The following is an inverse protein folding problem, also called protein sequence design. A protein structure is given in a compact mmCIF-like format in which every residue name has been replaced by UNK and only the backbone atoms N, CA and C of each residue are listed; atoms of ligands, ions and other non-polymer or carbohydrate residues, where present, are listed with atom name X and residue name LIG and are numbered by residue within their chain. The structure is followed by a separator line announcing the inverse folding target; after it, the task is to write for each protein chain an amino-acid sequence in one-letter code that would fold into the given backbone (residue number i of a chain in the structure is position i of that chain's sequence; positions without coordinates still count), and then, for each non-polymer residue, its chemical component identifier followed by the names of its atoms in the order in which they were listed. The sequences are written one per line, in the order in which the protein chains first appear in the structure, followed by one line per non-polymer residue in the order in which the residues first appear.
data_IF_738413878181
#
_entry.id   IF_738413878181
#
_cell.length_a   1.000
_cell.length_b   1.000
_cell.length_c   1.000
_cell.angle_alpha   90.00
_cell.angle_beta   90.00
_cell.angle_gamma   90.00
#
_symmetry.space_group_name_H-M   'P 1'
#
loop_
_entity.id
_entity.type
_entity.pdbx_description
1 polymer ?
#
# COMPACT_ATOMS: atom_id res chain seq x y z
N UNK A 1 17.09 -30.76 -11.33
CA UNK A 1 15.75 -29.97 -10.80
C UNK A 1 16.46 -28.32 -10.58
N UNK A 2 18.04 -28.29 -10.31
CA UNK A 2 18.76 -27.12 -10.10
C UNK A 2 19.30 -26.80 -11.58
N UNK A 3 18.34 -26.60 -12.77
CA UNK A 3 19.32 -26.12 -14.18
C UNK A 3 17.80 -25.01 -14.23
N UNK A 4 16.67 -25.46 -14.24
CA UNK A 4 16.03 -24.07 -14.16
C UNK A 4 15.85 -22.48 -13.17
N UNK A 5 16.36 -23.23 -12.05
CA UNK A 5 16.57 -21.71 -11.28
C UNK A 5 17.55 -21.02 -11.35
N UNK A 6 18.95 -21.13 -12.08
CA UNK A 6 19.94 -20.49 -12.28
C UNK A 6 19.97 -19.70 -13.24
N UNK A 7 18.95 -19.56 -14.02
CA UNK A 7 18.96 -18.21 -15.48
C UNK A 7 17.81 -17.19 -14.60
N UNK A 8 17.30 -17.68 -13.48
CA UNK A 8 16.67 -16.03 -13.09
C UNK A 8 17.45 -15.35 -12.42
N UNK A 9 18.58 -15.51 -11.95
CA UNK A 9 19.71 -14.33 -11.18
C UNK A 9 19.97 -13.32 -11.90
N UNK A 10 19.88 -13.52 -13.51
CA UNK A 10 20.22 -12.60 -14.50
C UNK A 10 18.49 -11.95 -15.28
N UNK A 11 17.39 -12.44 -14.81
CA UNK A 11 16.23 -11.16 -15.72
C UNK A 11 16.13 -10.52 -15.58
N UNK A 12 16.36 -9.45 -16.98
CA UNK A 12 15.39 -8.11 -16.86
C UNK A 12 14.88 -7.69 -16.78
N UNK A 13 13.75 -7.43 -15.55
CA UNK A 13 12.35 -7.20 -15.27
C UNK A 13 11.93 -5.58 -15.75
N UNK A 14 12.47 -5.04 -16.57
CA UNK A 14 12.24 -3.93 -17.51
C UNK A 14 11.56 -4.39 -18.57
N UNK A 15 12.16 -5.90 -19.55
CA UNK A 15 11.78 -6.24 -20.69
C UNK A 15 10.26 -6.84 -20.57
N UNK A 16 9.36 -5.73 -21.62
CA UNK A 16 8.32 -6.42 -21.57
C UNK A 16 7.90 -7.79 -22.65
N UNK A 17 7.77 -8.46 -21.70
CA UNK A 17 8.18 -10.16 -22.34
C UNK A 17 6.48 -10.99 -22.94
N UNK A 18 4.89 -9.91 -22.87
CA UNK A 18 4.39 -10.60 -22.83
C UNK A 18 3.17 -9.82 -23.94
N UNK A 19 2.32 -10.21 -24.89
CA UNK A 19 1.30 -9.28 -25.79
C UNK A 19 0.58 -9.00 -25.11
N UNK A 20 -0.42 -7.88 -25.63
CA UNK A 20 -1.23 -7.22 -25.11
C UNK A 20 -2.54 -7.90 -24.54
N UNK A 21 -3.49 -7.67 -23.41
CA UNK A 21 -4.36 -8.29 -22.96
C UNK A 21 -5.93 -7.09 -23.36
N UNK A 22 -6.71 -8.16 -24.03
CA UNK A 22 -8.05 -7.57 -24.41
C UNK A 22 -9.05 -8.52 -23.96
N UNK A 23 -9.79 -7.81 -23.00
CA UNK A 23 -11.57 -8.09 -22.23
C UNK A 23 -12.52 -7.28 -23.34
N UNK A 24 -13.64 -8.23 -22.68
CA UNK A 24 -15.18 -7.37 -23.58
C UNK A 24 -15.74 -6.75 -22.17
N UNK A 25 -14.98 -7.63 -20.97
CA UNK A 25 -16.06 -7.21 -19.80
C UNK A 25 -15.31 -6.35 -18.55
N UNK A 26 -14.34 -6.58 -18.07
CA UNK A 26 -13.62 -6.12 -16.90
C UNK A 26 -12.00 -6.43 -17.26
N UNK A 27 -10.70 -5.33 -16.85
CA UNK A 27 -9.24 -5.59 -17.24
C UNK A 27 -8.99 -4.55 -15.88
N UNK A 28 -8.32 -5.32 -15.29
CA UNK A 28 -7.72 -5.76 -14.46
C UNK A 28 -5.37 -4.99 -14.35
N UNK A 29 -4.91 -4.91 -13.75
CA UNK A 29 -3.51 -5.11 -13.66
C UNK A 29 -2.88 -4.51 -12.11
N UNK A 30 -2.21 -5.49 -11.68
CA UNK A 30 -1.37 -4.57 -10.34
C UNK A 30 0.08 -5.36 -10.73
N UNK A 31 0.91 -5.22 -9.68
CA UNK A 31 2.54 -5.86 -9.51
C UNK A 31 1.94 -6.78 -9.47
N UNK A 32 1.65 -7.94 -9.17
CA UNK A 32 1.45 -9.56 -7.91
C UNK A 32 0.63 -10.02 -9.10
N UNK A 33 1.05 -11.52 -9.59
CA UNK A 33 -0.11 -12.02 -10.32
C UNK A 33 -1.06 -12.91 -9.26
N UNK A 34 -0.78 -13.24 -7.90
CA UNK A 34 -2.08 -13.51 -6.80
C UNK A 34 -2.68 -12.40 -6.85
N UNK A 35 -2.79 -11.16 -6.54
CA UNK A 35 -3.29 -10.02 -6.56
C UNK A 35 -4.64 -9.88 -7.48
N UNK A 36 -4.11 -9.67 -8.99
CA UNK A 36 -4.41 -9.88 -9.96
C UNK A 36 -5.75 -10.90 -10.35
N UNK A 37 -5.02 -12.46 -9.97
CA UNK A 37 -6.30 -13.46 -9.78
C UNK A 37 -7.34 -13.09 -9.13
N UNK A 38 -7.52 -12.71 -7.42
CA UNK A 38 -8.01 -12.56 -6.63
C UNK A 38 -8.99 -11.19 -7.16
N UNK A 39 -8.54 -10.17 -7.75
CA UNK A 39 -9.08 -9.35 -8.47
C UNK A 39 -10.49 -9.67 -9.74
N UNK A 40 -9.34 -10.63 -10.17
CA UNK A 40 -10.72 -11.05 -11.61
C UNK A 40 -11.71 -11.79 -10.36
N UNK A 41 -11.49 -12.69 -9.57
CA UNK A 41 -12.50 -13.45 -8.97
C UNK A 41 -13.48 -12.49 -8.19
N UNK A 42 -13.48 -11.62 -7.41
CA UNK A 42 -13.85 -10.47 -6.96
C UNK A 42 -14.88 -9.62 -8.13
N UNK A 43 -14.37 -9.32 -9.14
CA UNK A 43 -15.03 -9.12 -10.34
C UNK A 43 -16.13 -10.69 -10.97
N UNK A 44 -16.04 -11.27 -10.85
CA UNK A 44 -16.81 -12.84 -11.49
C UNK A 44 -17.56 -12.66 -10.11
N UNK A 45 -17.66 -13.06 -9.01
CA UNK A 45 -18.46 -12.80 -7.83
C UNK A 45 -19.45 -11.70 -7.99
N UNK A 46 -19.10 -10.47 -8.76
CA UNK A 46 -20.51 -9.73 -8.60
C UNK A 46 -19.91 -8.34 -8.17
N UNK A 47 -18.62 -8.61 -7.44
CA UNK A 47 -18.19 -7.14 -7.30
C UNK A 47 -17.97 -5.93 -8.31
N UNK A 48 -17.75 -4.72 -7.95
CA UNK A 48 -17.21 -3.38 -8.83
C UNK A 48 -15.71 -3.28 -9.02
N UNK A 49 -15.29 -2.94 -9.47
CA UNK A 49 -13.64 -2.38 -9.38
C UNK A 49 -13.13 -1.87 -8.51
N UNK A 50 -14.08 -0.78 -7.77
CA UNK A 50 -13.77 -0.57 -6.34
C UNK A 50 -13.40 -1.88 -5.27
N UNK A 51 -14.40 -2.74 -5.22
CA UNK A 51 -14.08 -3.98 -4.33
C UNK A 51 -13.22 -4.71 -4.88
N UNK A 52 -12.58 -4.83 -6.11
CA UNK A 52 -11.36 -5.75 -6.53
C UNK A 52 -10.31 -4.92 -6.57
N UNK A 53 -10.28 -3.65 -6.92
CA UNK A 53 -8.75 -2.47 -6.50
C UNK A 53 -8.86 -3.11 -4.77
N UNK A 54 -9.38 -3.00 -3.91
CA UNK A 54 -9.44 -3.12 -2.40
C UNK A 54 -9.24 -4.58 -1.98
N UNK A 55 -9.71 -5.54 -2.77
CA UNK A 55 -9.28 -6.94 -2.29
C UNK A 55 -7.67 -7.25 -2.84
N UNK A 56 -7.68 -6.56 -3.85
CA UNK A 56 -6.41 -6.44 -4.95
C UNK A 56 -5.13 -6.12 -3.77
N UNK A 57 -5.12 -4.77 -3.28
CA UNK A 57 -4.30 -3.85 -2.39
C UNK A 57 -4.09 -4.65 -0.95
N UNK A 58 -5.52 -5.48 -0.10
CA UNK A 58 -5.62 -5.89 0.89
C UNK A 58 -4.57 -7.57 0.43
N UNK A 59 -4.37 -7.98 -0.34
CA UNK A 59 -3.43 -8.97 -0.84
C UNK A 59 -2.35 -8.45 -1.01
N UNK A 60 -1.67 -7.31 -1.48
CA UNK A 60 -0.59 -7.23 -2.09
C UNK A 60 0.54 -6.69 -0.57
N UNK A 61 -0.67 -6.32 0.34
CA UNK A 61 0.24 -5.99 1.67
C UNK A 61 0.63 -7.35 2.49
N UNK A 62 -0.04 -8.35 1.95
CA UNK A 62 1.21 -9.73 2.40
C UNK A 62 2.07 -10.15 1.03
N UNK A 63 1.30 -9.92 -0.24
CA UNK A 63 2.13 -10.64 -1.34
C UNK A 63 3.69 -9.42 -1.51
N UNK A 64 3.38 -8.15 -1.72
CA UNK A 64 4.72 -7.24 -1.61
C UNK A 64 4.93 -6.70 -0.59
N UNK A 65 4.92 -7.24 0.46
CA UNK A 65 5.11 -6.26 2.27
C UNK A 65 6.18 -5.30 1.61
N UNK A 66 7.35 -5.29 0.94
CA UNK A 66 8.30 -4.26 0.89
C UNK A 66 7.84 -2.75 -0.22
N UNK A 67 6.31 -3.00 -0.52
CA UNK A 67 5.82 -2.26 -1.55
C UNK A 67 4.69 -1.44 -1.25
N UNK A 68 3.46 -2.52 -0.42
CA UNK A 68 2.56 -2.33 0.19
C UNK A 68 2.21 -2.72 1.53
N UNK A 69 1.57 -1.71 2.11
CA UNK A 69 0.97 -1.57 3.38
C UNK A 69 0.03 -1.40 4.30
N UNK A 70 -0.85 -1.87 5.22
CA UNK A 70 -2.00 -1.31 5.85
C UNK A 70 -1.74 -0.18 6.76
N UNK A 71 0.06 0.27 6.98
CA UNK A 71 0.69 1.22 7.97
C UNK A 71 1.14 2.08 6.82
N UNK A 72 0.58 2.31 5.74
CA UNK A 72 1.00 3.67 4.98
C UNK A 72 -0.03 4.18 4.21
N UNK A 73 -0.08 4.40 3.15
CA UNK A 73 -0.86 5.96 2.59
C UNK A 73 -2.00 5.08 1.39
N UNK A 74 -3.20 5.42 1.60
CA UNK A 74 -4.17 5.57 0.41
C UNK A 74 -4.34 6.39 -0.91
N UNK A 75 -4.14 6.75 -2.09
CA UNK A 75 -4.55 8.03 -2.95
C UNK A 75 -5.80 6.82 -4.31
N UNK A 76 -6.27 7.41 -4.90
CA UNK A 76 -7.30 6.76 -5.25
C UNK A 76 -7.83 8.08 -6.50
N UNK A 77 -7.89 7.45 -8.01
CA UNK A 77 -8.39 8.49 -8.80
C UNK A 77 -9.80 7.38 -9.31
N UNK A 78 -10.79 8.03 -9.23
CA UNK A 78 -12.22 7.00 -9.75
C UNK A 78 -12.74 7.98 -11.00
N UNK A 79 -12.99 7.36 -12.00
CA UNK A 79 -14.38 7.21 -12.71
C UNK A 79 -14.92 7.35 -12.21
N UNK A 80 -16.56 7.34 -12.16
CA UNK A 80 -17.50 7.14 -12.01
C UNK A 80 -18.48 6.86 -13.56
N UNK A 81 -19.17 6.08 -13.95
CA UNK A 81 -19.82 5.84 -15.31
C UNK A 81 -19.02 5.93 -16.78
N UNK A 82 -17.94 5.43 -16.61
CA UNK A 82 -17.19 5.78 -17.29
C UNK A 82 -16.79 7.14 -18.08
N UNK A 83 -17.40 8.68 -16.80
CA UNK A 83 -17.65 9.39 -17.83
C UNK A 83 -16.38 10.37 -17.66
N UNK A 84 -16.68 11.15 -17.49
CA UNK A 84 -15.82 12.81 -17.40
C UNK A 84 -15.52 13.05 -16.37
N UNK A 85 -15.62 12.96 -15.20
CA UNK A 85 -16.23 13.08 -13.79
C UNK A 85 -14.63 12.25 -13.44
N UNK A 86 -14.05 12.81 -12.71
CA UNK A 86 -12.82 11.69 -11.85
C UNK A 86 -13.32 12.52 -10.68
N UNK A 87 -13.17 11.64 -9.93
CA UNK A 87 -12.96 12.15 -8.04
C UNK A 87 -11.37 11.38 -7.71
N UNK A 88 -11.10 12.49 -6.93
CA UNK A 88 -9.47 11.94 -6.48
C UNK A 88 -9.60 11.85 -4.33
N UNK A 89 -9.32 10.75 -3.83
CA UNK A 89 -9.31 10.50 -2.44
C UNK A 89 -7.92 10.76 -2.13
N UNK A 90 -7.46 11.03 -1.15
CA UNK A 90 -6.48 11.35 -0.52
C UNK A 90 -6.58 10.87 1.02
N UNK A 91 -6.30 9.70 1.14
CA UNK A 91 -6.17 9.02 2.59
C UNK A 91 -4.14 8.85 2.86
N UNK A 92 -3.76 9.96 2.88
CA UNK A 92 -2.37 10.51 3.13
C UNK A 92 -2.53 10.40 4.82
N UNK A 93 -1.75 10.27 5.85
CA UNK A 93 -1.69 9.97 6.92
C UNK A 93 -1.10 11.23 7.63
N UNK A 94 -1.70 11.58 8.66
CA UNK A 94 -1.23 13.56 9.40
C UNK A 94 -0.31 12.69 10.01
N UNK A 95 0.78 14.02 10.43
CA UNK A 95 1.80 13.72 11.42
C UNK A 95 0.96 13.76 12.99
N UNK A 96 1.44 13.21 13.91
CA UNK A 96 1.11 13.17 15.53
C UNK A 96 1.27 14.51 15.13
N UNK A 97 -0.29 15.17 16.46
CA UNK A 97 -0.03 16.24 17.20
C UNK A 97 1.19 17.06 17.86
N UNK A 98 1.60 16.10 18.23
CA UNK A 98 3.04 16.22 18.58
C UNK A 98 4.10 16.46 17.98
N UNK A 99 3.93 16.22 16.88
CA UNK A 99 5.04 16.38 15.77
C UNK A 99 5.57 18.34 15.54
N UNK A 100 6.33 18.63 16.94
CA UNK A 100 6.77 19.83 16.46
C UNK A 100 7.96 20.13 16.41
N UNK A 101 8.72 20.89 15.28
CA UNK A 101 9.97 21.39 14.41
C UNK A 101 10.87 21.49 16.15
N UNK A 102 10.47 22.17 16.98
CA UNK A 102 11.05 22.59 18.55
C UNK A 102 11.90 21.37 19.23
N UNK A 103 10.82 20.26 19.25
CA UNK A 103 11.41 19.23 19.76
C UNK A 103 12.31 18.28 19.17
N UNK A 104 12.15 18.15 17.77
CA UNK A 104 13.82 18.34 16.72
C UNK A 104 14.93 19.01 17.44
N UNK A 105 15.04 20.21 16.85
CA UNK A 105 15.75 20.94 17.47
C UNK A 105 15.91 20.75 18.77
N UNK A 106 15.59 20.73 19.37
CA UNK A 106 15.85 20.51 20.77
C UNK A 106 16.86 18.92 21.00
N UNK A 107 16.79 18.42 21.03
CA UNK A 107 17.19 17.14 20.67
C UNK A 107 18.53 17.07 19.37
N UNK A 108 18.60 18.21 18.60
CA UNK A 108 19.99 18.72 17.78
C UNK A 108 19.84 17.80 16.63
N UNK A 109 18.36 17.32 16.28
CA UNK A 109 17.58 16.60 14.84
C UNK A 109 18.21 18.00 13.97
N UNK A 110 19.03 17.72 12.76
CA UNK A 110 19.01 18.51 11.50
C UNK A 110 17.72 18.01 10.37
N UNK A 111 18.17 16.65 10.43
CA UNK A 111 17.03 15.80 9.40
C UNK A 111 16.71 14.82 9.83
N UNK A 112 15.25 14.72 9.67
CA UNK A 112 14.75 13.43 9.98
C UNK A 112 14.98 11.99 8.36
N UNK A 113 15.49 11.35 9.41
CA UNK A 113 15.81 9.71 9.01
C UNK A 113 14.26 8.63 8.49
N UNK A 114 14.57 8.00 7.89
CA UNK A 114 13.46 7.22 7.48
C UNK A 114 13.09 6.14 8.76
N UNK A 115 14.11 5.88 9.51
CA UNK A 115 14.33 5.07 10.81
C UNK A 115 13.79 5.62 12.04
N UNK A 116 13.40 7.19 11.67
CA UNK A 116 13.10 8.02 13.55
C UNK A 116 11.64 8.11 12.97
N UNK A 117 11.29 7.64 14.36
CA UNK A 117 9.90 7.54 14.56
C UNK A 117 8.91 8.60 14.02
N UNK A 118 9.84 9.69 14.22
CA UNK A 118 9.02 11.62 13.83
C UNK A 118 8.82 11.56 12.39
N UNK A 119 9.64 10.67 11.52
CA UNK A 119 8.90 9.88 9.85
C UNK A 119 7.99 9.24 9.71
N UNK A 120 7.05 9.17 10.94
CA UNK A 120 6.19 7.52 10.83
C UNK A 120 4.73 8.77 10.68
N UNK A 121 4.25 8.63 9.68
CA UNK A 121 2.54 9.72 10.22
C UNK A 121 1.49 8.46 10.14
N UNK A 122 0.31 8.93 10.85
CA UNK A 122 -0.86 7.93 10.96
C UNK A 122 -1.38 7.63 9.84
N UNK A 123 -1.42 5.86 9.83
CA UNK A 123 -1.32 5.32 8.85
C UNK A 123 -3.32 5.52 8.20
N UNK A 124 -2.86 6.31 7.10
CA UNK A 124 -3.96 6.82 5.95
C UNK A 124 -5.26 5.29 5.32
N UNK A 125 -3.94 4.39 5.09
CA UNK A 125 -4.84 3.28 4.07
C UNK A 125 -6.42 2.94 4.64
N UNK A 126 -6.36 2.31 5.41
CA UNK A 126 -7.53 1.62 5.91
C UNK A 126 -8.73 3.09 5.84
N UNK A 127 -8.14 4.18 6.46
CA UNK A 127 -9.56 5.12 6.16
C UNK A 127 -9.99 5.56 4.89
N UNK A 128 -8.53 5.64 4.25
CA UNK A 128 -8.81 5.65 2.21
C UNK A 128 -10.13 4.29 1.96
N UNK A 129 -9.56 2.81 2.02
CA UNK A 129 -10.17 2.01 1.88
C UNK A 129 -11.83 1.97 2.16
N UNK A 130 -12.20 2.63 3.69
CA UNK A 130 -13.09 2.78 4.49
C UNK A 130 -13.79 3.96 3.38
N UNK A 131 -13.40 4.84 2.87
CA UNK A 131 -14.38 5.81 2.54
C UNK A 131 -14.57 5.73 0.99
N UNK A 132 -13.70 4.59 0.09
CA UNK A 132 -13.88 4.54 -0.68
C UNK A 132 -15.07 3.68 -0.90
N UNK A 133 -14.92 2.97 -0.66
CA UNK A 133 -15.71 1.17 0.07
C UNK A 133 -17.22 1.96 0.16
N UNK A 134 -16.79 3.19 1.17
CA UNK A 134 -18.71 3.36 1.62
C UNK A 134 -19.65 4.01 0.73
N UNK A 135 -18.86 4.53 -0.19
CA UNK A 135 -19.22 5.59 -1.61
C UNK A 135 -19.80 4.66 -2.65
N UNK A 136 -18.69 3.68 -3.04
CA UNK A 136 -18.33 3.16 -4.25
C UNK A 136 -18.30 1.53 -4.34
N UNK A 137 -18.31 0.69 -2.95
CA UNK A 137 -18.05 -0.37 -2.98
C UNK A 137 -19.55 -1.44 -3.16
N UNK A 138 -19.53 -2.42 -3.72
CA UNK A 138 -20.86 -2.80 -4.34
C UNK A 138 -20.74 -4.30 -2.82
N UNK A 139 -19.86 -5.19 -2.90
CA UNK A 139 -19.64 -6.53 -1.62
C UNK A 139 -19.43 -6.17 -0.24
N UNK A 140 -20.07 -6.83 -0.18
CA UNK A 140 -19.74 -6.82 1.66
C UNK A 140 -18.86 -6.03 2.12
N UNK A 141 -17.97 -5.52 2.98
CA UNK A 141 -16.87 -5.37 3.24
C UNK A 141 -16.08 -6.38 3.75
N UNK A 142 -17.03 -7.61 4.84
CA UNK A 142 -15.84 -7.91 5.08
C UNK A 142 -15.34 -9.48 3.81
N UNK A 143 -16.02 -9.60 3.31
CA UNK A 143 -15.77 -10.29 2.27
C UNK A 143 -14.45 -10.31 1.43
N UNK A 144 -14.15 -8.55 0.95
CA UNK A 144 -12.79 -8.25 0.14
C UNK A 144 -11.84 -8.78 1.16
N UNK A 145 -11.64 -8.98 2.43
CA UNK A 145 -10.65 -9.19 3.01
C UNK A 145 -10.06 -10.46 3.09
N UNK A 146 -11.13 -11.78 2.82
CA UNK A 146 -10.86 -13.13 2.95
C UNK A 146 -9.99 -13.57 2.42
N UNK A 147 -9.69 -13.43 0.95
CA UNK A 147 -8.42 -13.50 -0.03
C UNK A 147 -7.29 -13.19 0.83
N UNK A 148 -6.97 -11.90 1.73
CA UNK A 148 -5.55 -11.38 2.31
C UNK A 148 -5.43 -12.01 3.71
N UNK A 149 -6.50 -12.59 4.46
CA UNK A 149 -6.76 -13.23 5.46
C UNK A 149 -5.96 -14.68 5.22
N UNK A 150 -6.33 -15.16 4.38
CA UNK A 150 -6.43 -16.15 3.86
C UNK A 150 -5.10 -16.68 3.59
N UNK A 151 -3.74 -15.78 2.30
CA UNK A 151 -3.05 -15.81 2.13
C UNK A 151 -1.97 -15.47 3.19
N UNK A 152 -2.04 -14.55 4.23
CA UNK A 152 -1.55 -13.95 5.19
C UNK A 152 -1.39 -14.95 6.49
N UNK A 153 -2.63 -15.80 6.06
CA UNK A 153 -2.83 -17.24 7.45
C UNK A 153 -2.09 -18.33 6.89
N UNK A 154 -2.32 -18.78 5.46
CA UNK A 154 -2.07 -19.85 5.09
C UNK A 154 -0.28 -19.83 4.25
N UNK A 155 0.20 -18.29 3.87
CA UNK A 155 1.24 -17.76 3.51
C UNK A 155 1.09 -17.82 2.11
N UNK A 156 1.96 -17.36 1.38
CA UNK A 156 1.74 -16.96 0.13
C UNK A 156 3.51 -17.68 -0.60
N UNK A 157 3.74 -17.99 -1.92
CA UNK A 157 5.06 -17.86 -2.58
C UNK A 157 5.58 -16.83 -2.70
N UNK A 158 6.68 -16.44 -2.06
CA UNK A 158 7.25 -15.10 -2.45
C UNK A 158 8.11 -15.22 -4.07
N UNK A 159 7.74 -14.35 -4.82
CA UNK A 159 7.91 -14.28 -5.93
C UNK A 159 9.48 -13.96 -6.21
N UNK A 160 10.00 -14.15 -7.15
CA UNK A 160 11.69 -13.67 -7.90
C UNK A 160 11.67 -12.36 -7.61
N UNK A 161 10.87 -11.52 -8.02
CA UNK A 161 11.02 -10.18 -7.81
C UNK A 161 11.04 -9.70 -6.36
N UNK A 162 10.00 -10.13 -5.79
CA UNK A 162 9.99 -10.07 -4.67
C UNK A 162 10.75 -10.78 -3.51
N UNK A 163 11.86 -11.37 -3.69
CA UNK A 163 12.68 -12.24 -3.17
C UNK A 163 13.81 -11.65 -3.19
N UNK A 164 13.89 -11.05 -4.60
CA UNK A 164 15.21 -9.94 -4.88
C UNK A 164 15.02 -8.64 -4.05
N UNK A 165 14.28 -8.24 -3.88
CA UNK A 165 14.31 -6.62 -3.38
C UNK A 165 14.14 -6.96 -1.96
N UNK A 166 13.79 -7.80 -1.50
CA UNK A 166 13.95 -8.55 0.22
C UNK A 166 15.30 -8.71 0.11
N UNK A 167 16.47 -9.36 -0.78
CA UNK A 167 17.31 -9.52 -0.20
C UNK A 167 18.20 -8.25 -0.08
N UNK A 168 17.97 -7.08 -1.14
CA UNK A 168 18.48 -5.88 -1.07
C UNK A 168 17.78 -5.01 0.60
N UNK A 169 17.45 -5.27 0.90
CA UNK A 169 16.57 -4.49 2.23
C UNK A 169 16.85 -5.40 3.50
N UNK A 170 17.67 -6.42 3.37
CA UNK A 170 18.08 -7.36 4.62
C UNK A 170 18.37 -6.68 5.67
N UNK A 171 19.49 -5.37 5.51
CA UNK A 171 20.45 -5.19 6.96
C UNK A 171 19.24 -4.10 7.25
N UNK A 172 18.17 -3.27 6.44
CA UNK A 172 17.34 -2.64 7.06
C UNK A 172 16.42 -3.36 8.21
N UNK A 173 15.79 -4.51 7.48
CA UNK A 173 15.40 -5.61 8.65
C UNK A 173 15.67 -6.11 9.51
N UNK A 174 16.84 -6.02 10.02
CA UNK A 174 17.68 -6.96 11.09
C UNK A 174 17.73 -5.57 12.17
N UNK A 175 17.64 -4.13 11.49
CA UNK A 175 17.78 -2.92 12.95
C UNK A 175 16.82 -3.20 14.00
N UNK A 176 15.11 -3.91 13.42
CA UNK A 176 14.29 -3.74 14.65
C UNK A 176 14.25 -5.06 14.54
N UNK A 177 14.21 -5.59 16.19
CA UNK A 177 13.58 -6.76 16.39
C UNK A 177 12.28 -7.60 16.10
N UNK A 178 11.25 -6.72 15.89
CA UNK A 178 9.90 -7.48 15.77
C UNK A 178 9.69 -7.55 14.37
N UNK A 179 10.62 -6.81 13.49
CA UNK A 179 10.87 -6.80 12.07
C UNK A 179 11.61 -7.46 11.67
N UNK A 180 12.94 -8.29 12.31
CA UNK A 180 13.51 -9.24 11.96
C UNK A 180 12.61 -10.72 12.02
N UNK A 181 11.87 -10.33 13.34
CA UNK A 181 11.10 -11.96 13.11
C UNK A 181 10.55 -12.25 12.98
N UNK A 182 9.27 -11.22 12.01
CA UNK A 182 8.53 -11.45 10.83
C UNK A 182 9.01 -11.48 9.22
N UNK A 183 9.61 -10.51 8.90
CA UNK A 183 10.13 -10.67 7.55
C UNK A 183 11.46 -11.35 7.57
N UNK A 184 12.50 -12.00 8.30
CA UNK A 184 13.59 -12.63 8.29
C UNK A 184 13.56 -14.11 8.81
N UNK A 185 13.44 -15.01 7.19
CA UNK A 185 13.84 -16.39 8.26
C UNK A 185 15.09 -16.80 8.46
N UNK A 186 15.17 -16.86 9.86
CA UNK A 186 16.52 -17.03 10.67
C UNK A 186 17.43 -15.78 10.80
N UNK A 187 17.21 -14.68 10.37
CA UNK A 187 17.97 -13.94 9.77
C UNK A 187 18.49 -13.61 8.41
N UNK A 188 17.81 -14.30 7.69
CA UNK A 188 18.14 -14.11 6.45
C UNK A 188 16.96 -13.94 5.40
N UNK A 189 16.94 -13.20 4.09
CA UNK A 189 15.67 -12.84 3.54
C UNK A 189 14.94 -14.05 2.76
N UNK A 190 14.04 -13.87 2.72
CA UNK A 190 12.93 -14.81 2.12
C UNK A 190 13.01 -14.82 0.22
N UNK A 191 13.58 -16.33 -0.32
CA UNK A 191 13.89 -16.33 -1.73
C UNK A 191 12.47 -16.83 -2.45
N UNK A 192 12.58 -16.63 -3.59
CA UNK A 192 12.05 -16.95 -4.60
C UNK A 192 11.06 -18.57 -4.08
N UNK A 193 10.08 -18.97 -3.66
CA UNK A 193 9.42 -20.17 -3.89
C UNK A 193 9.42 -20.60 -2.15
N UNK A 194 10.36 -19.43 -1.32
CA UNK A 194 9.63 -19.70 0.25
C UNK A 194 8.25 -19.17 0.44
N UNK A 195 7.70 -20.23 1.42
CA UNK A 195 6.16 -19.74 1.67
C UNK A 195 6.48 -18.66 2.97
N UNK A 196 5.60 -17.69 2.70
CA UNK A 196 5.84 -16.39 3.96
C UNK A 196 4.29 -16.39 4.50
N UNK A 197 4.47 -16.46 5.60
CA UNK A 197 3.32 -16.54 6.43
C UNK A 197 3.72 -15.49 7.25
N UNK A 198 2.13 -14.34 7.59
CA UNK A 198 2.52 -13.57 8.45
C UNK A 198 0.88 -13.44 9.23
N UNK A 199 0.84 -13.91 10.68
CA UNK A 199 -0.21 -14.67 10.97
C UNK A 199 -0.49 -13.38 11.60
N UNK A 200 -0.16 -12.50 12.31
CA UNK A 200 -0.13 -11.35 13.06
C UNK A 200 -1.33 -10.03 11.74
N UNK A 201 -0.76 -10.23 10.83
CA UNK A 201 -1.63 -9.44 9.91
C UNK A 201 -2.93 -9.75 9.44
N UNK A 202 -2.51 -11.73 9.26
CA UNK A 202 -4.27 -12.57 9.12
C UNK A 202 -4.88 -11.33 10.02
N UNK A 203 -5.26 -11.65 11.65
CA UNK A 203 -5.22 -11.54 12.95
C UNK A 203 -5.85 -9.27 12.46
N UNK A 204 -5.07 -8.89 12.32
CA UNK A 204 -5.77 -7.56 12.21
C UNK A 204 -6.49 -7.15 10.47
N UNK A 205 -6.30 -7.91 9.60
CA UNK A 205 -7.45 -7.82 8.81
C UNK A 205 -8.73 -8.56 8.90
N UNK A 206 -8.64 -9.82 9.99
CA UNK A 206 -9.67 -10.28 10.64
C UNK A 206 -10.61 -9.25 11.34
N UNK A 207 -10.06 -8.08 12.47
CA UNK A 207 -10.17 -7.08 12.33
C UNK A 207 -10.73 -6.30 11.82
N UNK A 208 -10.16 -6.01 10.98
CA UNK A 208 -10.85 -4.59 9.74
C UNK A 208 -12.10 -5.25 9.17
N UNK A 209 -11.90 -6.58 8.48
CA UNK A 209 -12.61 -7.13 8.08
C UNK A 209 -14.09 -7.68 8.90
N UNK A 210 -14.05 -7.49 10.44
CA UNK A 210 -15.55 -7.74 11.34
C UNK A 210 -15.58 -6.32 12.04
N UNK A 211 -15.02 -4.75 12.26
CA UNK A 211 -15.12 -3.94 12.74
C UNK A 211 -15.23 -2.90 11.78
N UNK A 212 -14.67 -2.96 10.66
CA UNK A 212 -14.73 -2.08 9.78
C UNK A 212 -13.45 -1.35 9.71
N UNK A 213 -12.94 -0.03 9.58
CA UNK A 213 -12.14 1.11 10.06
C UNK A 213 -11.61 1.05 11.56
N UNK A 214 -12.44 1.15 12.07
CA UNK A 214 -13.03 1.31 13.38
C UNK A 214 -11.51 0.25 14.42
N UNK A 215 -11.95 -0.97 13.88
CA UNK A 215 -11.07 -2.12 14.61
C UNK A 215 -10.04 -2.01 13.96
N UNK A 216 -9.61 -0.97 12.79
CA UNK A 216 -7.42 -0.36 12.59
C UNK A 216 -7.31 0.62 14.04
N UNK A 217 -8.06 1.31 13.94
CA UNK A 217 -7.81 2.86 14.37
C UNK A 217 -8.51 2.80 16.13
N UNK A 218 -9.06 2.03 16.55
CA UNK A 218 -9.66 1.48 18.22
C UNK A 218 -8.83 0.57 18.51
N UNK A 219 -8.67 -0.06 19.32
CA UNK A 219 -8.77 -1.09 20.42
C UNK A 219 -7.51 -1.65 20.25
N UNK A 220 -7.47 -2.77 20.24
CA UNK A 220 -6.12 -3.90 20.54
C UNK A 220 -4.66 -3.23 19.13
N UNK A 221 -5.31 -3.16 18.06
CA UNK A 221 -4.28 -2.80 16.82
C UNK A 221 -3.59 -1.68 16.94
N UNK A 222 -5.18 -0.31 17.38
CA UNK A 222 -4.29 0.70 17.66
C UNK A 222 -3.39 0.74 18.97
N UNK A 223 -3.98 -0.20 20.07
CA UNK A 223 -3.09 -0.21 21.33
C UNK A 223 -1.49 -0.47 21.14
N UNK A 224 -1.45 -1.52 19.90
CA UNK A 224 -0.03 -2.24 19.57
C UNK A 224 0.93 -0.89 18.71
N UNK A 225 0.22 -0.40 17.69
CA UNK A 225 0.85 0.17 17.14
C UNK A 225 1.52 1.47 17.82
N UNK A 226 0.80 2.08 19.06
CA UNK A 226 0.98 2.83 19.73
C UNK A 226 2.28 2.88 21.06
N UNK A 227 1.90 1.20 21.35
CA UNK A 227 2.96 1.25 22.51
C UNK A 227 4.47 1.02 21.51
N UNK A 228 4.53 0.40 20.41
CA UNK A 228 5.78 0.43 19.56
C UNK A 228 6.14 1.34 19.38
N UNK A 229 5.33 2.47 18.87
CA UNK A 229 5.87 3.88 18.68
C UNK A 229 6.56 4.62 19.96
N UNK A 230 5.46 4.28 20.88
CA UNK A 230 6.25 5.11 22.31
C UNK A 230 7.61 4.45 22.53
N UNK A 231 7.88 3.00 22.42
CA UNK A 231 8.90 2.13 22.84
C UNK A 231 10.31 2.62 21.96
N UNK A 232 10.21 3.34 20.39
CA UNK A 232 11.06 4.01 19.82
C UNK A 232 11.44 5.28 20.30
N UNK A 233 10.42 6.23 20.63
CA UNK A 233 10.39 7.28 21.11
C UNK A 233 9.57 8.25 19.99
N UNK A 234 8.86 7.72 19.44
CA UNK A 234 7.38 8.17 18.95
C UNK A 234 6.71 9.01 19.88
N UNK A 235 6.04 10.07 19.03
CA UNK A 235 4.92 11.53 19.68
C UNK A 235 4.07 11.21 19.37
N UNK A 236 3.62 9.86 18.96
CA UNK A 236 2.41 9.58 19.02
C UNK A 236 1.24 9.35 19.61
N UNK A 237 0.20 9.44 19.66
CA UNK A 237 -0.70 9.37 20.81
C UNK A 237 -2.50 7.96 19.80
N UNK A 238 -3.29 7.55 20.86
CA UNK A 238 -4.11 7.26 20.28
C UNK A 238 -5.51 8.44 19.77
N UNK A 239 -5.13 9.68 20.48
CA UNK A 239 -5.98 10.97 20.04
C UNK A 239 -5.95 10.46 18.22
N UNK A 240 -4.34 10.35 18.04
CA UNK A 240 -4.11 10.80 16.73
C UNK A 240 -4.71 9.52 15.62
N UNK A 241 -4.78 8.81 15.52
CA UNK A 241 -5.38 7.24 15.54
C UNK A 241 -7.28 7.66 15.63
N UNK A 242 -7.36 7.80 16.75
CA UNK A 242 -9.02 8.07 16.35
C UNK A 242 -9.61 9.17 15.80
N UNK A 243 -8.80 10.24 15.52
CA UNK A 243 -9.15 11.16 14.61
C UNK A 243 -8.49 10.77 12.60
N UNK A 244 -7.93 9.65 13.15
CA UNK A 244 -7.35 9.61 11.06
C UNK A 244 -8.72 9.50 10.11
N UNK A 245 -8.57 9.53 9.31
CA UNK A 245 -9.31 10.17 8.28
C UNK A 245 -8.54 10.07 6.84
N UNK A 246 -9.88 10.04 6.08
CA UNK A 246 -9.66 10.20 4.69
C UNK A 246 -10.39 11.17 4.05
N UNK A 247 -10.19 11.88 3.23
CA UNK A 247 -11.22 12.82 2.24
C UNK A 247 -11.20 13.03 0.80
N UNK A 248 -12.20 13.26 -0.14
CA UNK A 248 -12.29 13.34 -0.78
C UNK A 248 -11.60 14.75 -1.30
N UNK A 249 -10.50 15.00 -2.45
CA UNK A 249 -10.08 15.83 -3.00
C UNK A 249 -10.36 16.06 -4.27
N UNK A 250 -10.17 17.77 -4.69
CA UNK A 250 -10.09 17.92 -6.25
C UNK A 250 -9.33 17.21 -6.85
N UNK A 251 -9.42 16.85 -8.24
CA UNK A 251 -8.30 16.24 -8.28
C UNK A 251 -7.42 17.62 -9.69
N UNK A 252 -6.25 17.83 -9.53
CA UNK A 252 -5.17 19.04 -10.50
C UNK A 252 -5.00 18.36 -11.91
N UNK A 253 -5.04 19.44 -12.78
CA UNK A 253 -4.90 18.61 -14.20
C UNK A 253 -4.15 19.34 -14.99
N UNK A 254 -3.64 19.07 -15.70
CA UNK A 254 -2.98 19.26 -16.77
C UNK A 254 -3.23 18.66 -18.21
N UNK A 255 -3.31 20.15 -19.80
CA UNK A 255 -3.04 19.17 -20.65
C UNK A 255 -1.53 18.83 -21.14
N UNK A 256 -1.40 17.79 -21.69
CA UNK A 256 0.15 17.44 -22.32
C UNK A 256 -0.46 16.78 -23.97
N UNK A 257 0.45 17.14 -24.63
CA UNK A 257 0.41 16.56 -25.99
C UNK A 257 -0.97 15.94 -26.22
N UNK A 258 -2.52 16.71 -26.40
CA UNK A 258 -3.86 16.43 -26.68
C UNK A 258 -4.17 15.91 -25.46
N UNK A 259 -3.56 15.44 -24.57
CA UNK A 259 -4.45 14.36 -23.26
C UNK A 259 -4.39 15.07 -22.05
N UNK A 260 -5.39 15.02 -21.53
CA UNK A 260 -5.49 15.86 -19.92
C UNK A 260 -5.10 15.03 -19.48
N UNK A 261 -4.35 15.17 -18.35
CA UNK A 261 -3.38 14.03 -17.71
C UNK A 261 -4.26 15.44 -15.81
N UNK A 262 -4.53 14.25 -15.02
CA UNK A 262 -5.46 14.04 -13.98
C UNK A 262 -4.25 13.69 -12.85
N UNK A 263 -4.19 14.20 -11.58
CA UNK A 263 -3.28 14.02 -10.25
C UNK A 263 -3.81 14.45 -9.34
N UNK A 264 -3.64 13.53 -8.13
CA UNK A 264 -3.91 13.84 -6.95
C UNK A 264 -3.35 15.03 -6.16
N UNK A 265 -3.83 16.02 -5.56
CA UNK A 265 -3.34 17.48 -5.01
C UNK A 265 -1.85 17.12 -4.43
N UNK A 266 -1.60 18.05 -4.26
CA UNK A 266 -0.68 17.59 -2.85
C UNK A 266 -1.13 17.27 -1.51
N UNK A 267 -0.69 16.62 -0.66
CA UNK A 267 0.83 16.29 -0.24
C UNK A 267 1.59 15.51 -1.43
N UNK A 268 0.90 14.57 -1.96
CA UNK A 268 1.28 13.49 -2.78
C UNK A 268 2.74 14.42 -4.24
N UNK A 269 3.03 13.49 -5.15
CA UNK A 269 3.88 14.37 -6.13
C UNK A 269 3.13 14.04 -7.41
N UNK A 270 1.83 14.53 -7.22
CA UNK A 270 1.18 14.55 -8.56
C UNK A 270 1.85 16.01 -9.28
N UNK A 271 1.25 17.07 -8.42
CA UNK A 271 2.34 18.46 -8.69
C UNK A 271 3.36 17.96 -9.39
N UNK A 272 4.47 17.27 -8.90
CA UNK A 272 5.53 17.40 -9.64
C UNK A 272 5.74 16.56 -11.18
N UNK A 273 4.94 15.36 -10.87
CA UNK A 273 4.58 15.13 -12.10
C UNK A 273 4.20 15.85 -13.76
N UNK A 274 2.90 16.57 -12.95
CA UNK A 274 2.08 17.65 -13.99
C UNK A 274 3.64 18.99 -14.17
N UNK A 275 4.16 19.46 -13.08
CA UNK A 275 5.69 20.47 -13.88
C UNK A 275 6.42 19.27 -14.71
N UNK A 276 6.71 18.25 -14.56
CA UNK A 276 7.41 17.87 -15.64
C UNK A 276 6.96 17.49 -16.46
N UNK A 277 6.05 17.14 -16.90
CA UNK A 277 4.84 17.28 -18.11
C UNK A 277 5.51 18.57 -18.98
N UNK A 278 5.21 20.03 -18.27
CA UNK A 278 4.90 21.06 -18.49
C UNK A 278 6.30 21.38 -19.19
N UNK A 279 7.52 21.48 -18.22
CA UNK A 279 8.79 21.18 -18.85
C UNK A 279 9.04 20.35 -20.32
N UNK A 280 8.50 19.20 -20.01
CA UNK A 280 9.07 18.31 -21.66
C UNK A 280 7.87 18.78 -22.50
N UNK A 281 6.78 19.27 -22.52
CA UNK A 281 5.85 20.26 -23.29
C UNK A 281 6.92 21.00 -24.48
N UNK A 282 7.71 21.73 -23.88
CA UNK A 282 8.78 22.42 -24.23
C UNK A 282 9.66 22.18 -24.99
N UNK A 283 10.05 20.90 -25.25
CA UNK A 283 10.90 19.78 -25.81
C UNK A 283 10.73 19.26 -26.96
N UNK A 284 10.87 19.27 -28.47
CA UNK A 284 10.65 18.51 -29.24
C UNK A 284 11.46 16.98 -29.42
N UNK A 285 11.58 15.95 -28.47
CA UNK A 285 11.78 14.76 -28.64
C UNK A 285 11.60 14.08 -29.33
#
# INVERSE_FOLDING_TARGET
MNKIFSNYINRDFSDIGRSNVISSNAMLASSHPIASSVGIEILKNGGNAVDAALAMNAVLCVAEPHMTGIGGDCFAMLSVDGGTKIKALNGSGKASENAFARNLRNRNVSVITPEMPDAITIPGAVAGWSLLHEEHGHMPWKEIFHPAIDYAKSGVLVHERVGLDWSKNTEKLSKDKDTLNVFLKNGKPFKATDNFINSNLSETFKTIAEEGSQGFYHGWVADDMINKLKSIGGSHTLNDFNNANAEWVSPISRNYRNIKIHECPPNGQGLVALIILAILEKFNP
#
